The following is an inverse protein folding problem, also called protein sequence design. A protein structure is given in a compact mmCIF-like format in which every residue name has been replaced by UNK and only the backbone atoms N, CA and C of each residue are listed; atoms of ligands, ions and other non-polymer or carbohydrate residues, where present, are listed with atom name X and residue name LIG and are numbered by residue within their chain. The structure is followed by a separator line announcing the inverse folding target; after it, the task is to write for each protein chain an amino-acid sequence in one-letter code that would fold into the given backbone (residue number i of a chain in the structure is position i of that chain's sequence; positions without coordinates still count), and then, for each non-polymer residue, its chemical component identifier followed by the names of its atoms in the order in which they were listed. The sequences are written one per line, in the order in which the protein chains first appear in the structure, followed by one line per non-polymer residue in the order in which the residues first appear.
data_IF_762192589359
#
_entry.id   IF_762192589359
#
_cell.length_a   1.000
_cell.length_b   1.000
_cell.length_c   1.000
_cell.angle_alpha   90.00
_cell.angle_beta   90.00
_cell.angle_gamma   90.00
#
_symmetry.space_group_name_H-M   'P 1'
#
loop_
_entity.id
_entity.type
_entity.pdbx_description
1 polymer ?
#
# COMPACT_ATOMS: atom_id res chain seq x y z
N UNK A 1 23.45 -39.29 41.70
CA UNK A 1 22.34 -39.92 40.53
C UNK A 1 21.30 -39.06 40.40
N UNK A 2 21.07 -37.98 40.14
CA UNK A 2 20.45 -36.88 39.78
C UNK A 2 19.63 -37.49 38.61
N UNK A 3 18.00 -37.89 38.63
CA UNK A 3 17.06 -37.96 37.68
C UNK A 3 16.77 -36.73 36.72
N UNK A 4 16.54 -37.25 35.82
CA UNK A 4 16.86 -36.28 34.26
C UNK A 4 14.91 -35.83 34.25
N UNK A 5 15.13 -34.44 34.87
CA UNK A 5 13.33 -33.63 34.59
C UNK A 5 12.66 -33.77 33.74
N UNK A 6 11.35 -33.03 33.24
CA UNK A 6 10.46 -33.26 32.59
C UNK A 6 10.73 -33.17 31.08
N UNK A 7 12.20 -32.62 30.99
CA UNK A 7 12.64 -31.85 29.65
C UNK A 7 12.77 -33.52 28.71
N UNK A 8 13.51 -34.31 29.04
CA UNK A 8 13.82 -35.50 28.35
C UNK A 8 12.63 -36.42 27.37
N UNK A 9 11.43 -36.00 28.37
CA UNK A 9 10.03 -36.97 27.72
C UNK A 9 9.73 -35.81 26.05
N UNK A 10 9.88 -34.85 26.52
CA UNK A 10 9.55 -33.68 25.29
C UNK A 10 9.70 -34.31 23.58
N UNK A 11 11.18 -34.35 24.16
CA UNK A 11 12.07 -34.66 22.81
C UNK A 11 11.87 -35.96 21.90
N UNK A 12 11.63 -36.57 22.58
CA UNK A 12 11.28 -38.30 21.95
C UNK A 12 9.69 -38.18 21.06
N UNK A 13 8.89 -36.82 20.97
CA UNK A 13 7.58 -36.68 20.27
C UNK A 13 7.18 -35.92 19.35
N UNK A 14 8.32 -35.43 18.30
CA UNK A 14 8.47 -34.72 17.24
C UNK A 14 9.64 -34.26 16.41
N UNK A 15 9.98 -34.74 14.96
CA UNK A 15 11.33 -34.35 14.89
C UNK A 15 11.49 -33.09 14.11
N UNK A 16 11.92 -32.33 15.62
CA UNK A 16 12.35 -30.95 15.76
C UNK A 16 14.34 -31.02 15.99
N UNK A 17 15.55 -30.95 15.20
CA UNK A 17 16.52 -31.58 15.78
C UNK A 17 16.73 -29.52 15.92
N UNK A 18 16.56 -29.05 17.33
CA UNK A 18 17.03 -28.07 17.91
C UNK A 18 18.51 -28.12 17.92
N UNK A 19 19.36 -27.01 17.05
CA UNK A 19 20.81 -26.68 17.39
C UNK A 19 20.80 -27.04 18.95
N UNK A 20 22.38 -26.77 19.64
CA UNK A 20 22.99 -27.17 20.50
C UNK A 20 22.76 -25.54 21.00
N UNK A 21 22.72 -24.09 20.24
CA UNK A 21 22.78 -23.09 20.80
C UNK A 21 21.23 -22.68 21.57
N UNK A 22 20.11 -23.60 20.78
CA UNK A 22 18.66 -23.28 21.68
C UNK A 22 18.71 -23.78 22.25
N UNK A 23 18.93 -25.04 22.99
CA UNK A 23 19.40 -25.74 24.19
C UNK A 23 19.77 -25.07 25.05
N UNK A 24 20.93 -24.27 25.06
CA UNK A 24 21.17 -23.65 26.08
C UNK A 24 20.95 -22.55 26.34
N UNK A 25 19.89 -21.94 25.69
CA UNK A 25 19.25 -20.67 25.65
C UNK A 25 17.98 -21.00 26.21
N UNK A 26 17.63 -22.38 26.31
CA UNK A 26 16.08 -22.68 26.56
C UNK A 26 16.07 -22.78 28.43
N UNK A 27 18.21 -23.43 28.78
CA UNK A 27 17.83 -23.81 30.41
C UNK A 27 18.10 -22.19 31.27
N UNK A 28 18.02 -20.89 30.86
CA UNK A 28 17.92 -19.49 30.97
C UNK A 28 16.31 -19.06 31.69
N UNK A 29 15.44 -19.57 30.51
CA UNK A 29 14.30 -19.56 30.86
C UNK A 29 13.50 -21.05 31.84
N UNK A 30 12.78 -20.81 32.61
CA UNK A 30 12.37 -21.73 33.86
C UNK A 30 11.42 -22.90 32.86
N UNK A 31 10.74 -22.45 31.55
CA UNK A 31 9.89 -23.21 30.57
C UNK A 31 10.11 -23.28 29.13
N UNK A 32 9.95 -23.93 28.07
CA UNK A 32 9.78 -23.69 26.83
C UNK A 32 9.16 -23.07 26.48
N UNK A 33 8.23 -22.86 27.22
CA UNK A 33 6.62 -21.82 27.25
C UNK A 33 7.22 -20.45 26.78
N UNK A 34 7.84 -20.62 28.29
CA UNK A 34 8.52 -18.95 28.47
C UNK A 34 9.62 -18.76 27.75
N UNK A 35 10.64 -19.38 26.94
CA UNK A 35 11.67 -19.19 25.94
C UNK A 35 10.94 -19.00 24.79
N UNK A 36 9.78 -19.72 24.14
CA UNK A 36 9.27 -19.41 22.88
C UNK A 36 8.30 -18.20 23.34
N UNK A 37 7.43 -17.67 24.06
CA UNK A 37 7.25 -16.43 24.89
C UNK A 37 8.24 -15.17 24.46
N UNK A 38 9.48 -15.08 25.24
CA UNK A 38 10.49 -14.13 24.86
C UNK A 38 11.03 -14.08 23.65
N UNK A 39 10.99 -15.45 22.96
CA UNK A 39 11.35 -15.42 21.32
C UNK A 39 11.07 -14.67 20.49
N UNK A 40 9.45 -14.70 21.13
CA UNK A 40 8.38 -13.98 19.94
C UNK A 40 8.41 -12.63 20.86
N UNK A 41 8.14 -12.27 21.84
CA UNK A 41 8.33 -11.06 22.59
C UNK A 41 9.73 -10.25 21.89
N UNK A 42 11.10 -10.54 21.39
CA UNK A 42 12.07 -10.23 21.35
C UNK A 42 11.99 -9.87 19.69
N UNK A 43 11.24 -10.93 18.94
CA UNK A 43 11.07 -10.62 17.63
C UNK A 43 10.00 -9.55 17.03
N UNK A 44 8.58 -9.37 18.52
CA UNK A 44 7.82 -8.48 18.66
C UNK A 44 8.61 -6.96 18.47
N UNK A 45 9.29 -6.70 19.59
CA UNK A 45 10.11 -5.60 19.76
C UNK A 45 11.16 -5.12 19.17
N UNK A 46 11.66 -6.01 17.94
CA UNK A 46 12.11 -5.25 16.11
C UNK A 46 10.99 -5.00 15.40
N UNK A 47 9.71 -5.17 15.45
CA UNK A 47 8.71 -5.22 14.78
C UNK A 47 8.01 -3.35 15.27
N UNK A 48 8.34 -2.65 13.97
CA UNK A 48 8.06 -0.85 14.20
C UNK A 48 6.56 -1.26 13.70
N UNK A 49 5.44 -0.86 14.33
CA UNK A 49 3.99 -1.01 13.60
C UNK A 49 3.81 0.07 12.76
N UNK A 50 4.95 1.38 12.82
CA UNK A 50 4.89 2.25 11.74
C UNK A 50 6.48 2.80 11.18
N UNK A 51 6.37 2.84 10.40
CA UNK A 51 7.40 3.34 8.93
C UNK A 51 7.46 5.04 9.07
N UNK A 52 8.65 5.74 9.35
CA UNK A 52 8.61 6.85 9.00
C UNK A 52 10.13 7.31 8.02
N UNK A 53 9.94 7.95 6.74
CA UNK A 53 11.07 8.47 5.90
C UNK A 53 10.66 9.95 5.48
N UNK A 54 11.71 9.67 5.68
CA UNK A 54 12.14 11.85 5.19
C UNK A 54 12.25 11.81 3.20
N UNK A 55 11.35 12.76 2.71
CA UNK A 55 12.15 12.78 0.99
C UNK A 55 11.95 14.05 0.91
N UNK A 56 12.65 14.88 0.04
CA UNK A 56 12.59 16.39 -0.48
C UNK A 56 12.21 16.52 -1.55
N UNK A 57 10.88 17.11 -2.18
CA UNK A 57 10.32 17.52 -3.46
C UNK A 57 11.53 17.86 -4.12
N UNK A 58 11.74 17.18 -5.58
CA UNK A 58 12.19 17.38 -6.33
C UNK A 58 12.04 18.30 -7.41
N UNK A 59 13.15 18.75 -8.41
CA UNK A 59 12.04 19.35 -9.67
C UNK A 59 11.34 18.27 -10.78
N UNK A 60 11.86 17.53 -10.86
CA UNK A 60 11.08 15.81 -11.25
C UNK A 60 9.77 15.14 -10.95
N UNK A 61 9.36 15.79 -9.80
CA UNK A 61 8.29 15.65 -9.03
C UNK A 61 7.07 16.57 -8.99
N UNK A 62 7.58 17.86 -9.78
CA UNK A 62 6.62 19.12 -9.57
C UNK A 62 5.66 19.39 -11.29
N UNK A 63 5.04 20.43 -10.64
CA UNK A 63 4.16 20.57 -11.98
C UNK A 63 4.93 21.65 -12.71
N UNK A 64 4.52 22.65 -13.82
CA UNK A 64 4.78 23.90 -14.22
C UNK A 64 4.23 25.60 -12.91
N UNK A 65 3.70 24.65 -12.02
CA UNK A 65 3.55 26.01 -10.88
C UNK A 65 4.17 25.86 -9.41
N UNK A 66 5.70 24.54 -9.69
CA UNK A 66 6.46 24.66 -8.57
C UNK A 66 5.98 23.01 -7.60
N UNK A 67 4.41 22.85 -8.10
CA UNK A 67 3.96 22.06 -7.27
C UNK A 67 4.21 20.68 -7.16
N UNK A 68 4.44 20.26 -6.17
CA UNK A 68 4.15 18.36 -6.27
C UNK A 68 3.07 18.01 -6.84
N UNK A 69 2.79 16.99 -8.15
CA UNK A 69 2.26 16.27 -8.68
C UNK A 69 1.55 15.64 -7.78
N UNK A 70 0.34 15.23 -7.71
CA UNK A 70 -0.49 14.05 -6.90
C UNK A 70 0.26 12.52 -6.85
N UNK A 71 0.43 12.56 -8.26
CA UNK A 71 0.78 11.11 -8.99
C UNK A 71 2.48 11.14 -7.96
N UNK A 72 3.20 11.61 -7.99
CA UNK A 72 4.70 11.99 -7.48
C UNK A 72 4.36 11.60 -5.96
N UNK A 73 3.08 12.03 -5.38
CA UNK A 73 3.25 12.07 -3.72
C UNK A 73 2.57 10.59 -3.91
N UNK A 74 1.74 10.00 -4.43
CA UNK A 74 1.43 8.51 -4.65
C UNK A 74 2.48 7.44 -4.85
N UNK A 75 3.64 7.99 -5.31
CA UNK A 75 4.99 7.09 -5.66
C UNK A 75 5.23 7.50 -4.73
N UNK A 76 5.74 8.38 -3.99
CA UNK A 76 6.89 8.13 -2.85
C UNK A 76 5.49 7.70 -1.47
N UNK A 77 4.56 7.71 -1.51
CA UNK A 77 3.73 7.11 -0.64
C UNK A 77 3.77 5.23 -0.64
N UNK A 78 4.00 5.03 -1.56
CA UNK A 78 4.24 3.73 -2.26
C UNK A 78 5.32 3.35 -1.81
N UNK A 79 6.43 3.68 -2.43
CA UNK A 79 7.70 3.39 -1.73
C UNK A 79 7.94 3.31 -0.10
N UNK A 80 7.48 4.32 0.50
CA UNK A 80 7.02 4.25 1.86
C UNK A 80 6.76 2.84 2.53
N UNK A 81 5.22 2.38 1.96
CA UNK A 81 4.98 1.16 2.17
C UNK A 81 5.91 0.18 2.11
N UNK A 82 6.88 0.01 0.49
CA UNK A 82 7.58 -0.92 -0.03
C UNK A 82 8.45 -1.52 1.15
N UNK A 83 9.27 0.36 1.64
CA UNK A 83 10.44 0.08 2.64
C UNK A 83 10.12 -0.26 4.14
N UNK A 84 9.23 0.00 4.81
CA UNK A 84 8.48 -0.84 5.38
C UNK A 84 8.00 -2.24 5.25
N UNK A 85 7.73 -2.67 4.35
CA UNK A 85 7.95 -3.96 3.93
C UNK A 85 8.79 -4.72 4.49
N UNK A 86 9.63 -4.02 3.41
CA UNK A 86 11.01 -4.98 3.71
C UNK A 86 11.97 -4.39 4.81
N UNK A 87 11.62 -4.00 5.71
CA UNK A 87 12.18 -3.27 7.09
C UNK A 87 11.66 -4.59 7.98
N UNK A 88 10.44 -5.10 7.87
CA UNK A 88 9.54 -5.80 8.32
C UNK A 88 9.73 -7.59 7.92
N UNK A 89 10.43 -7.93 6.91
CA UNK A 89 10.94 -9.03 6.10
C UNK A 89 9.96 -9.88 5.54
N UNK A 90 8.93 -8.84 4.53
CA UNK A 90 7.97 -8.64 3.37
C UNK A 90 8.45 -8.32 2.34
N UNK A 91 9.81 -9.06 2.23
CA UNK A 91 10.36 -8.72 0.72
C UNK A 91 9.81 -9.10 -0.66
N UNK A 92 10.19 -8.88 -2.05
CA UNK A 92 9.87 -9.80 -2.92
C UNK A 92 10.08 -11.13 -2.95
N UNK A 93 11.16 -11.31 -2.74
CA UNK A 93 11.64 -13.11 -1.86
C UNK A 93 10.96 -13.45 -1.30
N UNK A 94 10.14 -12.63 0.07
CA UNK A 94 8.96 -13.40 1.01
C UNK A 94 7.58 -13.97 -0.21
N UNK A 95 7.65 -13.18 -1.22
CA UNK A 95 6.00 -13.14 -1.78
C UNK A 95 6.39 -14.49 -2.74
N UNK A 96 7.70 -14.50 -3.44
CA UNK A 96 7.56 -15.38 -4.50
C UNK A 96 7.71 -16.67 -4.58
N UNK A 97 7.61 -17.37 -3.12
CA UNK A 97 7.84 -18.87 -3.37
C UNK A 97 6.14 -19.46 -3.07
N UNK A 98 5.75 -19.04 -1.71
CA UNK A 98 3.75 -18.74 -2.09
C UNK A 98 2.89 -18.60 -2.88
N UNK A 99 3.26 -17.88 -3.76
CA UNK A 99 3.37 -17.37 -5.16
C UNK A 99 1.84 -16.32 -5.02
N UNK A 100 2.26 -15.29 -4.24
CA UNK A 100 1.00 -14.47 -3.35
C UNK A 100 1.32 -13.09 -4.54
N UNK A 101 0.65 -12.13 -3.81
CA UNK A 101 0.95 -10.81 -4.53
C UNK A 101 -0.65 -10.12 -3.85
N UNK A 102 0.26 -8.86 -3.37
CA UNK A 102 -1.25 -7.87 -2.35
C UNK A 102 -1.48 -6.57 -4.03
N UNK A 103 -2.74 -6.98 -4.14
CA UNK A 103 -3.63 -5.79 -4.92
C UNK A 103 -3.75 -4.88 -4.21
N UNK A 104 -4.40 -3.58 -5.03
CA UNK A 104 -4.37 -2.16 -4.45
C UNK A 104 -6.11 -2.57 -4.88
N UNK A 105 -6.93 -2.55 -4.11
CA UNK A 105 -8.44 -2.08 -4.64
C UNK A 105 -8.86 -0.85 -4.27
N UNK A 106 -8.65 0.02 -3.68
CA UNK A 106 -8.91 1.14 -3.26
C UNK A 106 -8.14 1.77 -2.59
N UNK A 107 -7.93 3.33 -2.83
CA UNK A 107 -7.11 4.04 -2.21
C UNK A 107 -8.03 5.60 -2.52
N UNK A 108 -7.66 6.65 -1.07
CA UNK A 108 -7.76 7.52 -1.45
C UNK A 108 -7.02 8.47 -0.79
N UNK A 109 -6.60 9.80 -1.56
CA UNK A 109 -5.46 10.74 -1.43
C UNK A 109 -6.41 12.06 -0.82
N UNK A 110 -6.18 12.33 0.40
CA UNK A 110 -6.35 13.65 0.81
C UNK A 110 -5.21 14.39 0.93
N UNK A 111 -5.42 16.16 0.18
CA UNK A 111 -4.12 16.75 0.26
C UNK A 111 -4.49 18.13 0.96
N UNK A 112 -4.73 18.33 2.06
CA UNK A 112 -4.88 19.77 2.76
C UNK A 112 -3.86 20.61 2.73
N UNK A 113 -3.10 21.03 2.09
CA UNK A 113 -2.50 21.63 1.51
C UNK A 113 -0.59 21.07 0.46
N UNK A 114 -0.95 21.51 -0.49
CA UNK A 114 -0.18 20.81 -2.08
C UNK A 114 1.35 21.44 -1.57
N UNK A 115 1.96 20.19 -1.56
CA UNK A 115 3.73 20.60 -1.11
C UNK A 115 4.52 21.19 -2.49
N UNK A 116 5.43 21.90 -2.29
CA UNK A 116 6.31 22.86 -2.93
C UNK A 116 7.90 22.18 -3.41
N UNK A 117 7.87 22.86 -4.81
CA UNK A 117 9.35 22.55 -4.74
C UNK A 117 10.54 22.53 -3.57
N UNK A 118 11.74 21.70 -3.23
CA UNK A 118 12.32 21.85 -2.16
C UNK A 118 11.62 21.43 -1.08
N UNK A 119 10.77 21.35 -0.27
CA UNK A 119 10.22 21.14 0.87
C UNK A 119 10.80 19.84 0.95
N UNK A 120 11.18 19.79 2.35
CA UNK A 120 11.61 17.82 3.26
C UNK A 120 10.05 17.84 3.43
N UNK A 121 9.50 16.45 3.52
CA UNK A 121 8.46 15.66 3.58
C UNK A 121 8.51 14.66 4.57
N UNK A 122 8.02 14.92 5.82
CA UNK A 122 8.29 13.35 6.40
C UNK A 122 6.82 12.42 5.90
N UNK A 123 7.27 11.12 5.44
CA UNK A 123 6.21 9.85 5.16
C UNK A 123 5.75 9.28 6.50
N UNK A 124 5.10 9.53 6.96
CA UNK A 124 4.72 7.95 7.55
C UNK A 124 3.40 6.75 7.23
N UNK A 125 3.69 5.98 7.43
CA UNK A 125 2.76 4.64 6.86
C UNK A 125 2.65 3.60 8.42
N UNK A 126 1.51 3.06 8.14
CA UNK A 126 0.71 2.33 9.18
C UNK A 126 0.25 0.85 8.34
N UNK A 127 0.52 -0.02 8.80
CA UNK A 127 -0.34 -1.00 7.86
C UNK A 127 -1.64 -1.29 9.50
N UNK A 128 -2.58 -2.07 9.10
CA UNK A 128 -3.83 -2.21 10.52
C UNK A 128 -3.66 -3.87 10.32
N UNK A 129 -4.67 -3.96 11.50
CA UNK A 129 -4.85 -5.56 11.37
C UNK A 129 -6.04 -5.93 10.29
N UNK A 130 -5.52 -7.00 9.25
CA UNK A 130 -6.44 -6.79 8.43
C UNK A 130 -8.29 -7.31 8.71
N UNK A 131 -8.53 -6.89 8.25
CA UNK A 131 -10.16 -7.05 8.67
C UNK A 131 -11.20 -8.10 7.37
N UNK A 132 -11.55 -9.30 7.71
CA UNK A 132 -11.57 -10.12 6.67
C UNK A 132 -10.65 -10.42 5.67
N UNK A 133 -10.93 -10.07 4.51
CA UNK A 133 -9.36 -10.44 3.34
C UNK A 133 -9.28 -9.03 2.88
N UNK A 134 -9.30 -7.86 3.95
CA UNK A 134 -8.82 -6.21 3.44
C UNK A 134 -8.10 -6.36 3.71
N UNK A 135 -6.28 -5.77 3.68
CA UNK A 135 -5.50 -5.30 4.19
C UNK A 135 -5.19 -3.58 4.13
N UNK A 136 -5.65 -2.73 4.79
CA UNK A 136 -5.97 -1.58 5.09
C UNK A 136 -4.29 -0.64 5.51
N UNK A 137 -3.90 -0.01 4.80
CA UNK A 137 -2.59 0.75 5.25
C UNK A 137 -2.62 2.08 5.01
N UNK A 138 -2.57 2.96 6.20
CA UNK A 138 -2.59 4.47 6.23
C UNK A 138 -1.41 4.97 5.95
N UNK A 139 -1.14 6.26 5.43
CA UNK A 139 -0.15 7.48 5.21
C UNK A 139 -0.18 8.55 5.92
N UNK A 140 0.51 9.07 6.45
CA UNK A 140 0.22 10.84 6.88
C UNK A 140 1.52 11.35 6.32
N UNK A 141 1.41 12.37 5.35
CA UNK A 141 2.52 13.45 5.01
C UNK A 141 2.84 14.42 5.77
N UNK A 142 3.58 14.85 6.62
CA UNK A 142 3.91 16.53 7.12
C UNK A 142 5.22 17.27 6.51
N UNK A 143 4.95 18.00 6.83
CA UNK A 143 5.76 18.87 6.26
C UNK A 143 6.85 19.54 8.13
N UNK A 144 8.01 19.92 7.89
CA UNK A 144 9.24 20.47 8.45
C UNK A 144 8.22 21.25 9.51
N UNK A 145 7.27 21.67 9.85
CA UNK A 145 6.48 22.11 11.07
C UNK A 145 5.69 20.94 12.24
N UNK A 146 5.61 19.48 10.98
CA UNK A 146 4.74 19.12 12.14
C UNK A 146 3.18 18.76 11.34
N UNK A 147 2.87 19.63 10.48
CA UNK A 147 1.77 20.14 9.98
C UNK A 147 1.51 18.77 8.87
N UNK A 148 0.22 18.32 8.96
CA UNK A 148 -0.27 17.25 8.11
C UNK A 148 -0.76 18.03 6.54
N UNK A 149 0.27 17.79 5.59
CA UNK A 149 -0.41 17.99 4.13
C UNK A 149 -0.91 17.19 3.25
N UNK A 150 -1.07 16.12 3.56
CA UNK A 150 -1.74 15.31 2.91
C UNK A 150 -1.86 13.66 3.60
N UNK A 151 -2.57 13.19 3.16
CA UNK A 151 -3.58 11.89 3.98
C UNK A 151 -3.64 10.39 2.97
N UNK A 152 -3.54 9.11 3.13
CA UNK A 152 -3.83 8.51 1.96
C UNK A 152 -4.59 6.86 2.99
N UNK A 153 -5.36 6.53 2.63
CA UNK A 153 -6.10 5.50 3.09
C UNK A 153 -6.08 4.62 1.63
N UNK A 154 -5.56 3.51 2.13
CA UNK A 154 -5.15 2.20 0.76
C UNK A 154 -5.71 0.69 0.80
N UNK A 155 -6.87 0.07 0.23
CA UNK A 155 -7.00 -0.97 0.64
C UNK A 155 -6.48 -2.03 -0.35
N UNK A 156 -6.00 -2.63 0.62
CA UNK A 156 -5.27 -4.04 -0.06
C UNK A 156 -5.99 -5.74 0.02
N UNK A 157 -5.55 -6.54 -1.15
CA UNK A 157 -6.23 -7.65 -1.20
C UNK A 157 -5.15 -8.48 -1.67
N UNK A 158 -4.87 -9.57 -0.56
CA UNK A 158 -3.85 -10.64 -0.76
C UNK A 158 -4.53 -11.65 -1.72
N UNK A 159 -3.67 -11.96 -3.04
CA UNK A 159 -4.11 -13.09 -3.54
C UNK A 159 -3.21 -13.94 -4.04
N UNK A 160 -3.68 -15.18 -4.81
CA UNK A 160 -2.87 -16.50 -5.14
C UNK A 160 -2.09 -15.81 -6.69
N UNK A 161 -1.73 -15.72 -6.86
CA UNK A 161 -1.20 -15.15 -8.45
C UNK A 161 -1.26 -16.47 -9.15
N UNK A 162 -1.75 -17.53 -9.43
CA UNK A 162 -1.74 -19.07 -10.11
C UNK A 162 -3.32 -18.61 -10.31
N UNK A 163 -3.98 -18.56 -9.34
CA UNK A 163 -5.36 -18.99 -9.43
C UNK A 163 -6.15 -17.67 -9.36
N UNK A 164 -5.25 -16.86 -8.92
CA UNK A 164 -5.99 -15.22 -8.98
C UNK A 164 -7.58 -15.25 -8.20
N UNK A 165 -7.50 -16.00 -7.08
CA UNK A 165 -8.17 -15.70 -6.07
C UNK A 165 -7.64 -15.20 -4.87
N UNK A 166 -8.62 -14.42 -4.12
CA UNK A 166 -8.16 -13.96 -2.83
C UNK A 166 -8.22 -14.44 -1.89
N UNK A 167 -7.03 -14.49 -0.79
CA UNK A 167 -6.88 -15.26 0.22
C UNK A 167 -7.53 -14.59 1.36
N UNK A 168 -8.70 -15.17 1.79
CA UNK A 168 -9.02 -14.72 2.54
C UNK A 168 -8.34 -14.74 4.45
N UNK A 169 -7.34 -15.46 4.13
CA UNK A 169 -6.79 -15.52 5.50
C UNK A 169 -5.57 -15.39 5.53
N UNK A 170 -4.71 -15.08 6.40
CA UNK A 170 -3.24 -15.03 6.42
C UNK A 170 -2.55 -16.03 6.14
N UNK A 171 -1.07 -16.31 5.09
CA UNK A 171 -1.08 -17.20 5.10
C UNK A 171 -0.18 -17.64 6.53
N UNK A 172 0.16 -18.91 6.61
CA UNK A 172 1.23 -19.06 7.53
C UNK A 172 2.59 -18.47 7.67
N UNK A 173 3.00 -18.19 8.35
CA UNK A 173 4.17 -16.92 8.43
C UNK A 173 4.34 -15.41 8.76
N UNK A 174 3.19 -15.22 7.60
CA UNK A 174 2.93 -13.86 7.72
C UNK A 174 2.21 -13.23 8.96
N UNK A 175 2.13 -14.00 9.79
CA UNK A 175 2.19 -13.79 11.09
C UNK A 175 3.69 -12.56 11.81
N UNK A 176 3.79 -12.23 10.89
CA UNK A 176 5.14 -11.67 11.41
C UNK A 176 5.13 -10.00 12.65
N UNK A 177 4.04 -10.06 13.04
CA UNK A 177 3.79 -8.61 13.51
C UNK A 177 2.53 -8.53 13.99
N UNK A 178 2.40 -7.93 15.65
CA UNK A 178 0.90 -7.74 15.98
C UNK A 178 0.45 -6.14 15.51
N UNK A 179 -0.09 -6.57 13.84
CA UNK A 179 -0.18 -5.02 13.51
C UNK A 179 -1.11 -4.38 14.27
N UNK A 180 -0.98 -2.86 14.50
CA UNK A 180 -1.77 -2.11 15.43
C UNK A 180 -3.20 -2.20 14.98
N UNK A 181 -4.10 -2.28 16.18
CA UNK A 181 -5.37 -2.36 16.08
C UNK A 181 -5.88 -1.10 14.92
N UNK A 182 -7.33 -0.93 14.50
CA UNK A 182 -7.55 0.01 13.31
C UNK A 182 -7.94 1.18 14.06
N UNK A 183 -7.34 2.55 13.39
CA UNK A 183 -8.22 3.53 14.09
C UNK A 183 -9.35 4.03 13.65
N UNK A 184 -10.45 4.69 13.99
CA UNK A 184 -12.08 4.69 13.97
C UNK A 184 -12.06 6.22 13.20
N UNK A 185 -10.54 6.49 12.77
CA UNK A 185 -10.54 7.70 11.63
C UNK A 185 -10.35 6.73 10.16
N UNK A 186 -11.53 7.52 9.65
CA UNK A 186 -11.20 6.91 7.70
C UNK A 186 -11.51 7.91 7.22
N UNK A 187 -10.80 7.59 6.01
CA UNK A 187 -11.05 8.78 4.78
C UNK A 187 -12.27 8.06 4.03
N UNK A 188 -13.02 9.15 3.18
CA UNK A 188 -13.84 8.48 2.44
C UNK A 188 -13.59 7.57 1.30
N UNK A 189 -13.76 6.33 1.21
CA UNK A 189 -13.60 6.07 -0.11
C UNK A 189 -14.75 5.87 -1.18
N UNK A 190 -16.05 6.98 -0.85
CA UNK A 190 -16.74 6.79 -1.57
C UNK A 190 -16.69 7.33 -2.91
N UNK A 191 -16.98 7.32 -4.32
CA UNK A 191 -16.82 7.79 -5.30
C UNK A 191 -18.34 7.91 -6.24
N UNK A 192 -18.48 9.31 -6.48
CA UNK A 192 -19.62 10.17 -6.93
C UNK A 192 -19.69 9.65 -8.04
N UNK A 193 -20.76 9.13 -8.63
CA UNK A 193 -20.67 8.98 -10.27
C UNK A 193 -21.84 10.38 -10.96
N UNK A 194 -21.16 10.58 -11.92
CA UNK A 194 -21.80 11.32 -12.93
C UNK A 194 -22.70 10.82 -13.62
N UNK A 195 -23.52 12.05 -13.51
CA UNK A 195 -25.43 11.30 -14.39
C UNK A 195 -24.94 11.25 -16.18
N UNK A 196 -23.90 11.86 -16.41
CA UNK A 196 -23.55 12.34 -17.89
C UNK A 196 -22.34 12.06 -18.08
N UNK A 197 -21.79 11.40 -19.60
CA UNK A 197 -20.16 11.31 -19.40
C UNK A 197 -19.55 11.61 -20.54
N UNK A 198 -18.58 11.96 -20.93
CA UNK A 198 -17.84 12.57 -22.11
C UNK A 198 -17.75 11.25 -22.77
N UNK A 199 -17.79 11.62 -24.25
CA UNK A 199 -16.92 10.48 -25.32
C UNK A 199 -15.77 9.81 -24.44
N UNK A 200 -15.64 8.30 -24.86
CA UNK A 200 -14.08 7.71 -24.62
C UNK A 200 -13.42 8.63 -25.08
N UNK A 201 -12.15 8.85 -24.77
CA UNK A 201 -10.80 9.34 -25.53
C UNK A 201 -10.02 7.69 -25.01
N UNK A 202 -9.46 7.24 -26.49
CA UNK A 202 -8.40 6.13 -26.47
C UNK A 202 -7.26 6.33 -25.69
N UNK A 203 -6.52 5.41 -24.93
CA UNK A 203 -5.42 5.79 -24.61
C UNK A 203 -4.51 4.73 -24.62
N UNK A 204 -3.04 4.72 -24.22
CA UNK A 204 -2.12 3.00 -24.25
C UNK A 204 -1.11 3.96 -23.05
N UNK A 205 -1.00 1.87 -22.23
CA UNK A 205 -0.63 2.10 -20.93
C UNK A 205 0.87 2.03 -21.53
N UNK A 206 1.53 2.89 -21.56
CA UNK A 206 3.22 3.58 -22.44
C UNK A 206 4.15 2.99 -21.02
N UNK A 207 5.12 2.82 -21.95
CA UNK A 207 6.05 2.05 -20.90
C UNK A 207 6.74 3.04 -19.99
N UNK A 208 6.66 4.05 -19.71
CA UNK A 208 6.93 4.95 -18.94
C UNK A 208 6.08 5.27 -17.50
N UNK A 209 5.02 4.74 -17.78
CA UNK A 209 3.84 4.56 -17.02
C UNK A 209 3.58 3.14 -16.33
N UNK A 210 4.55 2.36 -16.73
CA UNK A 210 4.08 0.97 -16.21
C UNK A 210 5.36 0.46 -14.81
N UNK A 211 5.14 -0.41 -14.26
CA UNK A 211 5.65 -1.20 -13.28
C UNK A 211 6.77 -1.89 -13.86
N UNK A 212 7.53 -2.69 -12.79
CA UNK A 212 8.33 -3.90 -12.87
C UNK A 212 7.06 -5.51 -13.16
N UNK A 213 6.22 -5.15 -12.75
CA UNK A 213 4.89 -5.79 -13.15
C UNK A 213 4.49 -6.31 -14.32
N UNK A 214 4.53 -5.05 -15.37
CA UNK A 214 4.17 -5.17 -16.54
C UNK A 214 2.77 -4.31 -16.92
N UNK A 215 2.34 -3.79 -15.55
CA UNK A 215 1.51 -3.38 -15.78
C UNK A 215 1.25 -1.96 -15.71
N UNK A 216 0.31 -0.90 -15.96
CA UNK A 216 -0.15 0.67 -15.57
C UNK A 216 0.28 0.51 -14.49
N UNK A 217 1.11 1.40 -13.67
CA UNK A 217 1.15 1.36 -12.09
C UNK A 217 0.05 2.11 -11.35
N UNK A 218 -0.09 2.02 -9.75
CA UNK A 218 -1.21 2.19 -9.26
C UNK A 218 -1.25 3.95 -9.05
N UNK A 219 0.23 4.53 -9.07
CA UNK A 219 0.65 6.11 -8.86
C UNK A 219 0.20 6.35 -9.67
N UNK A 220 0.60 5.83 -11.17
CA UNK A 220 0.74 6.72 -12.28
C UNK A 220 -0.36 7.26 -13.28
N UNK A 221 -1.34 6.38 -12.57
CA UNK A 221 -2.63 6.22 -13.09
C UNK A 221 -3.38 7.40 -12.53
N UNK A 222 -3.00 8.21 -11.54
CA UNK A 222 -3.36 9.60 -11.25
C UNK A 222 -2.63 10.36 -12.46
N UNK A 223 -1.54 10.46 -12.99
CA UNK A 223 -0.61 11.23 -14.16
C UNK A 223 -2.59 10.98 -15.02
N UNK A 224 -2.51 9.82 -15.24
CA UNK A 224 -3.15 9.45 -16.63
C UNK A 224 -4.32 10.04 -16.78
N UNK A 225 -4.97 9.91 -15.02
CA UNK A 225 -6.44 10.69 -14.93
C UNK A 225 -6.67 12.13 -15.27
N UNK A 226 -4.96 12.94 -14.44
CA UNK A 226 -5.51 14.24 -14.51
C UNK A 226 -5.11 14.69 -15.86
N UNK A 227 -4.10 13.94 -16.83
CA UNK A 227 -4.13 14.52 -18.55
C UNK A 227 -5.33 14.24 -19.09
N UNK A 228 -6.55 13.53 -18.30
CA UNK A 228 -7.60 13.19 -19.35
C UNK A 228 -8.62 14.41 -18.91
N UNK A 229 -7.82 15.51 -18.20
CA UNK A 229 -8.74 16.36 -17.68
C UNK A 229 -8.95 17.57 -18.13
N UNK A 230 -9.37 18.59 -18.69
CA UNK A 230 -9.73 19.99 -19.56
C UNK A 230 -7.64 20.69 -18.57
N UNK A 231 -7.11 21.09 -19.28
CA UNK A 231 -5.59 21.74 -18.78
C UNK A 231 -6.35 23.16 -18.05
N UNK A 232 -7.53 23.82 -18.36
CA UNK A 232 -7.66 24.83 -17.70
C UNK A 232 -8.01 24.42 -16.10
N UNK A 233 -9.08 23.41 -15.93
CA UNK A 233 -8.83 22.71 -14.56
C UNK A 233 -7.46 22.82 -13.57
N UNK A 234 -7.04 22.00 -14.08
CA UNK A 234 -5.29 22.11 -13.93
C UNK A 234 -4.86 23.55 -13.32
N UNK A 235 -5.07 23.96 -14.19
CA UNK A 235 -4.67 25.43 -14.10
C UNK A 235 -4.94 26.29 -12.91
N UNK A 236 -6.22 26.40 -12.73
CA UNK A 236 -7.56 26.63 -12.21
C UNK A 236 -7.32 26.38 -10.56
N UNK A 237 -6.74 25.32 -10.22
CA UNK A 237 -7.24 24.37 -8.94
C UNK A 237 -6.01 23.79 -8.65
N UNK A 238 -5.28 23.72 -7.84
CA UNK A 238 -4.62 22.01 -7.86
C UNK A 238 -5.81 21.24 -7.08
N UNK A 239 -5.56 19.45 -7.12
CA UNK A 239 -6.50 18.15 -6.64
C UNK A 239 -6.17 18.65 -5.03
N UNK A 240 -7.04 18.68 -4.37
CA UNK A 240 -7.41 18.21 -3.12
C UNK A 240 -7.53 16.91 -2.83
N UNK A 241 -8.52 16.30 -3.79
CA UNK A 241 -8.62 14.95 -3.30
C UNK A 241 -8.61 13.99 -4.83
N UNK A 242 -8.35 12.76 -4.19
CA UNK A 242 -8.68 11.65 -5.64
C UNK A 242 -8.79 9.91 -4.27
N UNK A 243 -10.20 9.81 -4.78
CA UNK A 243 -10.82 8.72 -4.80
C UNK A 243 -10.59 7.67 -5.96
N UNK A 244 -9.86 6.34 -5.57
CA UNK A 244 -9.55 5.84 -6.58
C UNK A 244 -9.99 4.37 -6.70
N UNK A 245 -10.73 3.76 -7.14
CA UNK A 245 -10.83 1.77 -7.59
C UNK A 245 -10.50 1.02 -8.75
N UNK A 246 -9.41 0.46 -8.07
CA UNK A 246 -8.89 -0.11 -9.23
C UNK A 246 -9.69 -1.35 -9.40
N UNK A 247 -9.83 -1.99 -10.91
CA UNK A 247 -10.80 -3.14 -11.00
C UNK A 247 -10.14 -4.62 -11.72
N UNK A 248 -9.32 -3.66 -12.78
CA UNK A 248 -8.32 -4.47 -13.55
C UNK A 248 -7.17 -4.06 -14.46
N UNK A 249 -6.29 -4.79 -14.25
CA UNK A 249 -4.81 -4.42 -15.10
C UNK A 249 -4.77 -3.97 -16.15
N UNK A 250 -4.03 -2.69 -16.53
CA UNK A 250 -3.64 -2.47 -17.54
C UNK A 250 -2.28 -3.04 -17.90
N UNK A 251 -2.23 -3.81 -18.87
CA UNK A 251 -0.74 -4.14 -19.31
C UNK A 251 0.15 -3.78 -20.72
N UNK A 252 1.53 -2.75 -20.53
CA UNK A 252 2.03 -2.36 -20.89
C UNK A 252 2.04 -2.69 -22.44
N UNK A 253 1.67 -1.60 -23.15
CA UNK A 253 1.66 -1.51 -24.96
C UNK A 253 -0.33 -1.38 -25.03
N UNK A 254 -0.71 -1.96 -24.19
CA UNK A 254 -2.18 -2.24 -24.13
C UNK A 254 -3.07 -0.97 -24.55
N UNK A 255 -4.30 -0.56 -25.16
CA UNK A 255 -4.82 0.21 -25.03
C UNK A 255 -5.99 0.20 -24.56
N UNK A 256 -6.64 1.44 -23.91
CA UNK A 256 -7.92 0.77 -23.04
C UNK A 256 -8.78 2.54 -23.33
N UNK A 257 -9.78 3.12 -23.20
CA UNK A 257 -10.34 3.99 -23.08
C UNK A 257 -10.78 4.69 -21.98
N UNK A 258 -10.67 6.45 -22.02
CA UNK A 258 -11.38 6.82 -20.44
C UNK A 258 -12.15 8.02 -20.49
N UNK A 259 -13.08 7.89 -19.95
CA UNK A 259 -14.15 8.68 -20.26
C UNK A 259 -14.15 9.42 -19.38
N UNK A 260 -14.57 10.11 -18.96
CA UNK A 260 -15.24 11.55 -17.96
C UNK A 260 -16.39 12.42 -17.89
N UNK A 261 -16.62 13.02 -16.82
CA UNK A 261 -17.82 13.55 -16.18
C UNK A 261 -18.07 13.98 -15.15
N UNK A 262 -18.79 15.61 -15.22
CA UNK A 262 -18.89 16.20 -14.17
C UNK A 262 -19.15 15.66 -13.14
N UNK A 263 -18.95 15.72 -11.45
CA UNK A 263 -19.94 15.75 -10.23
C UNK A 263 -19.85 17.23 -9.77
N UNK A 264 -20.13 17.32 -8.45
CA UNK A 264 -20.54 18.56 -7.77
C UNK A 264 -18.90 19.01 -7.32
N UNK A 265 -17.87 18.12 -6.89
CA UNK A 265 -16.39 18.96 -6.58
C UNK A 265 -15.64 18.95 -7.53
N UNK A 266 -15.73 18.38 -8.36
CA UNK A 266 -15.02 17.78 -9.35
C UNK A 266 -15.45 16.70 -10.84
N UNK A 267 -14.42 15.65 -10.75
CA UNK A 267 -14.86 15.15 -12.12
C UNK A 267 -14.67 13.60 -11.53
N UNK A 268 -16.20 12.78 -12.28
CA UNK A 268 -15.56 11.59 -12.08
C UNK A 268 -15.38 10.69 -13.30
N UNK A 269 -13.76 9.73 -13.55
CA UNK A 269 -13.51 9.32 -14.50
C UNK A 269 -13.88 7.65 -14.67
N UNK A 270 -13.94 7.20 -15.65
CA UNK A 270 -13.85 5.31 -16.01
C UNK A 270 -13.08 4.92 -16.68
N UNK A 271 -12.41 3.77 -16.58
CA UNK A 271 -11.44 3.29 -17.54
C UNK A 271 -11.92 1.70 -18.07
N UNK A 272 -11.95 1.55 -19.29
CA UNK A 272 -12.56 0.65 -19.82
C UNK A 272 -11.51 -0.25 -21.05
N UNK A 273 -11.18 -1.46 -21.01
CA UNK A 273 -10.30 -2.47 -21.82
C UNK A 273 -11.33 -3.33 -21.97
N UNK A 274 -11.21 -3.63 -23.14
CA UNK A 274 -12.32 -5.23 -23.83
C UNK A 274 -13.62 -5.02 -23.29
N UNK A 275 -13.93 -4.42 -23.11
CA UNK A 275 -15.52 -4.00 -22.41
C UNK A 275 -15.80 -4.16 -20.33
N UNK A 276 -14.57 -3.96 -20.15
CA UNK A 276 -14.35 -4.36 -18.88
C UNK A 276 -13.62 -2.96 -18.07
N UNK A 277 -14.06 -2.19 -17.00
CA UNK A 277 -14.36 -1.38 -16.11
C UNK A 277 -12.46 -1.90 -15.60
N UNK A 278 -11.57 -1.20 -15.75
CA UNK A 278 -10.13 -1.17 -15.25
C UNK A 278 -9.86 -0.35 -13.85
N UNK A 279 -10.68 1.03 -13.95
CA UNK A 279 -10.46 1.76 -13.09
C UNK A 279 -12.00 3.05 -13.22
N UNK A 280 -12.13 3.42 -11.75
CA UNK A 280 -12.74 4.13 -11.92
C UNK A 280 -12.28 5.29 -10.38
N UNK A 281 -12.82 6.54 -10.75
CA UNK A 281 -11.86 7.90 -9.99
C UNK A 281 -12.86 9.09 -10.04
N UNK A 282 -13.09 9.72 -8.69
CA UNK A 282 -13.46 10.92 -8.58
C UNK A 282 -12.54 11.93 -7.97
N UNK A 283 -11.97 13.11 -8.92
CA UNK A 283 -11.09 13.92 -8.56
C UNK A 283 -11.62 15.52 -8.47
N UNK A 284 -11.33 15.76 -7.08
CA UNK A 284 -11.71 17.07 -6.82
C UNK A 284 -10.61 18.12 -6.66
N UNK A 285 -11.21 19.26 -6.25
CA UNK A 285 -10.60 20.22 -6.90
C UNK A 285 -10.57 21.45 -5.90
#
# INVERSE_FOLDING_TARGET
MAEGGPFKAALKAGSFVLRKTTIARCAEFGSLRDFIMEEKRAKMDKFKPEFTCQRTVLQEHCDFADRMRPAALLHAVQQAGTDHCNAIGMTPAFYKEPHMAFLLAKQVLEIYRTPTLGETLTYMTRPETPRRAIYKRLHRIEDEAGLTVAEVDSRWVLVDVETRRILRHMPKGMNLCAWPEPIDEELSLTIAKAAEMEAPVEQVARYSLCDQNGHLNNASWLDVLCDALPLEQIQAAPLCRAAINYHWEVPMGHEFTLSRGRVERGWYLNGQRDGRCCIEAELDF
#
